data_IF_804033130533
#
_entry.id   IF_804033130533
#
_cell.length_a   1.000
_cell.length_b   1.000
_cell.length_c   1.000
_cell.angle_alpha   90.00
_cell.angle_beta   90.00
_cell.angle_gamma   90.00
#
_symmetry.space_group_name_H-M   'P 1'
#
loop_
_entity.id
_entity.type
_entity.pdbx_description
1 polymer ?
#
# COMPACT_ATOMS: atom_id res chain seq x y z
N UNK A 1 -50.49 -12.70 44.85
CA UNK A 1 -49.64 -11.99 44.04
C UNK A 1 -48.00 -12.88 44.58
N UNK A 2 -47.72 -13.47 43.14
CA UNK A 2 -46.57 -14.45 43.35
C UNK A 2 -46.01 -14.26 41.97
N UNK A 3 -44.44 -13.99 42.16
CA UNK A 3 -43.40 -13.91 41.24
C UNK A 3 -43.37 -13.73 39.98
N UNK A 4 -42.72 -13.86 38.58
CA UNK A 4 -41.25 -13.43 39.25
C UNK A 4 -40.84 -13.31 37.40
N UNK A 5 -40.02 -12.48 37.61
CA UNK A 5 -38.67 -12.04 36.44
C UNK A 5 -37.76 -12.85 35.68
N UNK A 6 -38.42 -12.83 34.10
CA UNK A 6 -37.32 -13.70 33.72
C UNK A 6 -36.39 -13.13 32.89
N UNK A 7 -35.04 -12.81 32.93
CA UNK A 7 -34.21 -11.68 32.00
C UNK A 7 -33.50 -13.50 31.40
N UNK A 8 -34.19 -13.37 30.29
CA UNK A 8 -33.58 -14.38 29.62
C UNK A 8 -32.01 -13.55 28.50
N UNK A 9 -30.70 -14.50 29.45
CA UNK A 9 -29.34 -14.10 28.54
C UNK A 9 -29.09 -15.06 28.14
N UNK A 10 -28.78 -14.78 26.69
CA UNK A 10 -28.55 -16.20 26.06
C UNK A 10 -26.74 -15.69 26.20
N UNK A 11 -25.83 -16.47 25.91
CA UNK A 11 -24.50 -16.55 26.03
C UNK A 11 -24.70 -16.82 24.82
N UNK A 12 -23.78 -15.77 24.24
CA UNK A 12 -22.83 -16.01 22.85
C UNK A 12 -21.53 -16.50 23.39
N UNK A 13 -21.24 -18.22 23.26
CA UNK A 13 -20.00 -18.20 23.11
C UNK A 13 -18.94 -18.08 21.68
N UNK A 14 -18.14 -16.86 22.15
CA UNK A 14 -17.50 -16.41 21.34
C UNK A 14 -16.04 -17.72 21.32
N UNK A 15 -15.71 -18.46 20.15
CA UNK A 15 -14.91 -19.02 20.10
C UNK A 15 -13.83 -17.65 19.82
N UNK A 16 -12.98 -17.84 20.48
CA UNK A 16 -11.29 -16.84 19.73
C UNK A 16 -10.94 -17.60 18.84
N UNK A 17 -10.82 -17.75 17.85
CA UNK A 17 -9.93 -18.51 16.84
C UNK A 17 -8.35 -17.42 16.91
N UNK A 18 -7.33 -18.60 17.36
CA UNK A 18 -6.29 -17.93 17.42
C UNK A 18 -5.38 -17.42 16.24
N UNK A 19 -5.84 -15.95 16.27
CA UNK A 19 -5.07 -14.95 14.94
C UNK A 19 -3.68 -15.19 14.83
N UNK A 20 -3.31 -16.11 13.54
CA UNK A 20 -1.87 -16.38 13.29
C UNK A 20 -1.39 -14.96 13.18
N UNK A 21 -0.12 -14.56 14.07
CA UNK A 21 0.13 -13.17 13.89
C UNK A 21 1.91 -13.70 13.33
N UNK A 22 0.73 -12.91 11.48
CA UNK A 22 2.16 -12.81 10.67
C UNK A 22 1.70 -11.48 9.79
N UNK A 23 0.64 -11.49 9.61
CA UNK A 23 -0.14 -10.25 9.66
C UNK A 23 0.60 -9.00 9.62
N UNK A 24 1.49 -8.54 9.28
CA UNK A 24 2.40 -7.23 9.45
C UNK A 24 1.13 -5.80 9.43
N UNK A 25 0.84 -5.51 10.84
CA UNK A 25 -0.04 -4.86 10.71
C UNK A 25 0.65 -3.31 10.49
N UNK A 26 -0.17 -2.76 9.42
CA UNK A 26 0.49 -1.48 8.95
C UNK A 26 -0.96 -0.57 8.05
N UNK A 27 -1.25 0.43 7.99
CA UNK A 27 -1.93 1.36 7.25
C UNK A 27 -1.53 1.67 6.12
N UNK A 28 -2.24 1.85 5.14
CA UNK A 28 -1.81 1.63 3.63
C UNK A 28 -2.70 2.81 3.15
N UNK A 29 -1.95 3.68 2.29
CA UNK A 29 -2.59 4.98 1.38
C UNK A 29 -2.06 4.82 0.20
N UNK A 30 -2.91 5.13 -0.17
CA UNK A 30 -2.55 5.70 -2.11
C UNK A 30 -2.80 7.08 -2.66
N UNK A 31 -1.57 7.59 -3.43
CA UNK A 31 -1.97 8.76 -3.97
C UNK A 31 -0.78 8.84 -5.14
N UNK A 32 -0.95 10.02 -5.67
CA UNK A 32 -0.06 10.48 -6.78
C UNK A 32 0.53 11.45 -6.77
N UNK A 33 1.74 11.87 -6.76
CA UNK A 33 2.41 12.72 -6.90
C UNK A 33 2.85 13.31 -7.95
N UNK A 34 3.16 15.15 -8.18
CA UNK A 34 3.84 15.42 -9.55
C UNK A 34 2.53 15.36 -10.74
N UNK A 35 3.12 15.59 -12.28
CA UNK A 35 2.35 15.63 -13.28
C UNK A 35 1.61 17.12 -13.42
N UNK A 36 1.55 16.86 -14.62
CA UNK A 36 1.38 18.14 -15.78
C UNK A 36 0.30 18.00 -16.21
N UNK A 37 -0.71 19.19 -16.65
CA UNK A 37 -1.46 19.25 -17.70
C UNK A 37 -0.86 19.85 -19.06
N UNK A 38 -1.41 19.03 -20.18
CA UNK A 38 -0.76 18.83 -21.44
C UNK A 38 -2.17 18.94 -22.24
N UNK A 39 -1.63 19.94 -23.30
CA UNK A 39 -2.70 19.82 -24.61
C UNK A 39 -2.29 19.29 -25.68
N UNK A 40 -3.34 18.18 -25.90
CA UNK A 40 -3.05 17.10 -27.12
C UNK A 40 -4.21 16.71 -27.45
N UNK A 41 -4.39 17.39 -29.06
CA UNK A 41 -5.18 17.76 -30.11
C UNK A 41 -6.80 18.09 -29.55
N UNK A 42 -6.14 19.50 -29.34
CA UNK A 42 -7.76 19.94 -28.52
C UNK A 42 -7.85 19.57 -26.82
N UNK A 43 -7.65 18.65 -26.45
CA UNK A 43 -7.96 17.87 -25.21
C UNK A 43 -7.16 18.33 -24.02
N UNK A 44 -7.69 18.57 -22.97
CA UNK A 44 -6.76 18.77 -21.89
C UNK A 44 -6.48 16.92 -21.27
N UNK A 45 -4.69 16.80 -20.96
CA UNK A 45 -4.60 15.67 -20.48
C UNK A 45 -3.67 15.80 -18.94
N UNK A 46 -4.37 15.54 -18.04
CA UNK A 46 -3.16 15.03 -16.93
C UNK A 46 -1.82 13.92 -17.06
N UNK A 47 -0.48 14.71 -17.07
CA UNK A 47 0.37 13.30 -17.30
C UNK A 47 1.70 13.84 -16.71
N UNK A 48 2.80 12.36 -16.41
CA UNK A 48 3.73 13.42 -15.43
C UNK A 48 3.43 12.66 -14.30
N UNK A 49 2.28 12.05 -13.57
CA UNK A 49 2.33 11.79 -12.49
C UNK A 49 2.66 10.30 -12.08
N UNK A 50 3.24 10.55 -10.76
CA UNK A 50 3.90 8.90 -9.96
C UNK A 50 2.91 8.81 -9.21
N UNK A 51 2.46 7.00 -9.27
CA UNK A 51 1.50 6.75 -7.99
C UNK A 51 3.36 6.20 -7.10
N UNK A 52 1.70 6.66 -6.20
CA UNK A 52 2.66 6.23 -4.79
C UNK A 52 1.84 5.20 -3.77
N UNK A 53 2.33 4.25 -3.58
CA UNK A 53 1.46 3.43 -2.41
C UNK A 53 2.77 3.87 -0.73
N UNK A 54 2.27 3.65 0.20
CA UNK A 54 2.72 4.21 1.42
C UNK A 54 2.34 2.91 2.38
N UNK A 55 3.33 2.40 3.11
CA UNK A 55 3.04 1.91 4.31
C UNK A 55 3.66 2.47 5.59
N UNK A 56 2.44 2.40 6.76
CA UNK A 56 2.60 3.55 7.78
C UNK A 56 2.93 2.44 8.76
N UNK A 57 3.53 1.67 9.60
CA UNK A 57 3.55 0.61 10.70
C UNK A 57 2.80 1.21 12.01
N UNK A 58 2.21 0.52 12.88
CA UNK A 58 1.32 0.93 13.94
C UNK A 58 1.66 1.97 15.00
N UNK A 59 3.24 1.77 14.69
CA UNK A 59 4.54 2.38 15.07
C UNK A 59 5.66 3.24 14.60
N UNK A 60 5.64 4.40 14.25
CA UNK A 60 6.73 4.46 13.80
C UNK A 60 7.82 4.59 14.37
N UNK A 61 9.00 3.77 14.69
CA UNK A 61 10.33 4.76 15.27
C UNK A 61 11.55 4.67 14.63
N UNK A 62 11.55 5.07 13.09
CA UNK A 62 12.63 5.25 12.68
C UNK A 62 12.20 7.28 12.30
N UNK A 63 13.37 7.93 12.16
CA UNK A 63 13.48 9.05 12.02
C UNK A 63 12.81 9.84 10.52
N UNK A 64 13.41 8.72 9.45
CA UNK A 64 13.21 9.03 8.41
C UNK A 64 12.89 7.64 7.19
N UNK A 65 11.92 7.93 6.51
CA UNK A 65 11.09 7.11 5.72
C UNK A 65 12.32 6.58 4.79
N UNK A 66 11.84 5.70 4.07
CA UNK A 66 12.82 4.49 3.19
C UNK A 66 11.50 4.74 1.31
N UNK A 67 12.00 5.25 0.48
CA UNK A 67 11.18 5.09 -0.69
C UNK A 67 12.24 4.43 -1.20
N UNK A 68 10.96 3.20 -2.05
CA UNK A 68 11.89 1.97 -2.73
C UNK A 68 11.40 2.69 -4.48
N UNK A 69 11.88 2.56 -5.49
CA UNK A 69 12.18 2.86 -6.52
C UNK A 69 12.46 1.63 -7.30
N UNK A 70 11.58 1.31 -8.36
CA UNK A 70 11.73 0.18 -9.22
C UNK A 70 12.24 0.06 -9.98
N UNK A 71 13.46 -0.60 -11.08
CA UNK A 71 14.60 -0.56 -12.06
C UNK A 71 13.06 -0.59 -13.03
N UNK A 72 13.85 -0.56 -14.72
CA UNK A 72 13.27 -0.98 -15.95
C UNK A 72 12.45 -2.10 -16.13
N UNK A 73 11.33 -2.17 -16.80
CA UNK A 73 10.40 -3.00 -16.69
C UNK A 73 9.89 -3.40 -15.86
N UNK A 74 9.61 -2.84 -14.54
CA UNK A 74 9.10 -3.52 -12.77
C UNK A 74 8.32 -2.32 -12.75
N UNK A 75 8.04 -2.23 -11.27
CA UNK A 75 6.52 -1.66 -10.66
C UNK A 75 7.09 -1.79 -8.84
N UNK A 76 6.11 -1.16 -8.31
CA UNK A 76 6.24 -1.24 -6.90
C UNK A 76 6.09 -2.42 -6.39
N UNK A 77 5.19 -3.52 -7.24
CA UNK A 77 5.16 -4.75 -6.97
C UNK A 77 6.16 -5.14 -6.08
N UNK A 78 7.50 -5.18 -7.36
CA UNK A 78 8.45 -6.09 -6.73
C UNK A 78 9.01 -6.19 -5.49
N UNK A 79 8.21 -5.06 -4.74
CA UNK A 79 9.12 -4.40 -3.11
C UNK A 79 7.75 -5.58 -2.14
N UNK A 80 6.77 -5.58 -2.39
CA UNK A 80 5.42 -6.26 -1.60
C UNK A 80 5.64 -7.85 -1.09
N UNK A 81 6.06 -8.68 -2.20
CA UNK A 81 6.19 -9.87 -2.09
C UNK A 81 7.22 -10.48 -3.26
N UNK A 82 7.87 -11.58 -3.16
CA UNK A 82 8.85 -12.15 -3.73
C UNK A 82 7.88 -12.48 -4.90
N UNK A 83 8.49 -13.51 -6.15
CA UNK A 83 7.71 -14.62 -7.12
C UNK A 83 7.28 -15.56 -6.48
N UNK A 84 7.80 -16.11 -5.62
CA UNK A 84 7.94 -17.37 -4.65
C UNK A 84 6.77 -17.40 -3.64
N UNK A 85 6.20 -16.28 -3.39
CA UNK A 85 4.95 -15.80 -2.47
C UNK A 85 5.39 -15.16 -0.94
N UNK A 86 7.09 -15.34 -1.34
CA UNK A 86 8.01 -14.91 0.54
C UNK A 86 7.76 -13.03 0.61
N UNK A 87 7.09 -12.91 2.06
CA UNK A 87 7.23 -11.28 2.39
C UNK A 87 8.79 -10.64 1.24
N UNK A 88 8.10 -9.24 0.51
CA UNK A 88 9.45 -8.38 0.12
C UNK A 88 9.83 -7.10 1.12
N UNK A 89 10.69 -6.73 0.69
CA UNK A 89 11.37 -5.55 1.32
C UNK A 89 10.85 -4.49 2.22
N UNK A 90 9.11 -3.88 1.86
CA UNK A 90 8.76 -3.57 1.95
C UNK A 90 7.81 -3.81 3.30
N UNK A 91 7.68 -5.64 3.22
CA UNK A 91 7.63 -6.07 4.87
C UNK A 91 8.63 -6.07 6.26
N UNK A 92 9.65 -6.17 5.49
CA UNK A 92 10.91 -6.34 6.43
C UNK A 92 11.22 -4.57 6.81
N UNK A 93 10.83 -3.30 6.08
CA UNK A 93 11.25 -2.34 6.80
C UNK A 93 10.30 -1.97 7.10
N UNK A 94 8.90 -2.39 7.12
CA UNK A 94 7.35 -2.28 8.07
C UNK A 94 8.08 -2.82 9.53
N UNK A 95 8.41 -3.53 9.34
CA UNK A 95 8.59 -4.71 10.63
C UNK A 95 9.86 -3.90 11.46
N UNK A 96 10.86 -2.76 11.17
CA UNK A 96 11.63 -1.95 11.49
C UNK A 96 11.26 -0.39 11.96
N UNK A 97 10.00 -0.31 11.35
CA UNK A 97 9.55 0.81 12.23
C UNK A 97 9.47 1.73 11.08
N UNK A 98 9.75 1.68 9.80
CA UNK A 98 10.21 2.85 9.02
C UNK A 98 8.81 3.14 8.66
N UNK A 99 8.27 4.30 8.17
CA UNK A 99 7.48 4.55 7.06
C UNK A 99 7.94 4.32 5.26
N UNK A 100 7.23 3.40 4.81
CA UNK A 100 7.50 2.74 3.78
C UNK A 100 6.98 3.45 2.55
N UNK A 101 7.39 4.27 1.19
CA UNK A 101 7.39 4.66 0.10
C UNK A 101 7.51 3.74 -0.80
N UNK A 102 6.25 3.21 -1.60
CA UNK A 102 6.88 2.59 -2.84
C UNK A 102 6.06 3.38 -4.17
N UNK A 103 7.23 3.64 -4.98
CA UNK A 103 6.44 3.97 -6.24
C UNK A 103 7.08 3.73 -7.37
N UNK A 104 6.00 4.22 -8.35
CA UNK A 104 5.81 4.06 -9.97
C UNK A 104 6.00 5.02 -10.60
N UNK A 105 7.96 5.26 -10.95
CA UNK A 105 8.01 6.37 -11.57
C UNK A 105 7.48 6.25 -13.20
N UNK A 106 7.37 7.46 -13.45
CA UNK A 106 6.71 7.36 -14.96
C UNK A 106 8.17 7.18 -16.42
N UNK A 107 8.05 6.79 -17.05
CA UNK A 107 9.20 6.43 -17.79
C UNK A 107 9.91 7.52 -18.25
N UNK A 108 11.47 8.45 -17.94
CA UNK A 108 11.61 9.19 -18.91
C UNK A 108 11.53 9.23 -20.04
N UNK A 109 10.70 10.79 -20.28
CA UNK A 109 10.09 11.19 -21.78
C UNK A 109 11.62 11.12 -23.33
N UNK A 110 12.63 11.00 -22.51
CA UNK A 110 14.18 10.89 -23.08
C UNK A 110 14.17 9.51 -23.91
N UNK A 111 13.66 8.55 -23.33
CA UNK A 111 13.69 7.09 -24.08
C UNK A 111 12.94 7.04 -25.00
N UNK A 112 13.36 7.02 -26.52
CA UNK A 112 12.85 6.98 -27.46
C UNK A 112 12.02 5.04 -27.35
N UNK A 113 10.78 5.08 -27.22
CA UNK A 113 9.96 3.99 -28.03
C UNK A 113 9.78 3.57 -26.36
N UNK A 114 9.21 4.33 -25.75
CA UNK A 114 8.72 3.87 -24.10
C UNK A 114 7.34 3.76 -24.10
N UNK A 115 6.49 2.86 -24.15
CA UNK A 115 5.07 2.69 -23.65
C UNK A 115 4.44 3.96 -22.84
N UNK A 116 3.50 4.76 -22.92
CA UNK A 116 2.76 5.15 -21.67
C UNK A 116 2.21 4.06 -21.05
N UNK A 117 3.17 4.50 -19.79
CA UNK A 117 2.01 3.11 -18.87
C UNK A 117 1.12 3.66 -18.01
N UNK A 118 -0.09 2.83 -18.75
CA UNK A 118 -1.75 2.72 -18.59
C UNK A 118 -1.13 2.69 -16.95
N UNK A 119 -2.12 3.95 -16.03
CA UNK A 119 -2.44 3.50 -14.85
C UNK A 119 -3.62 2.35 -15.00
N UNK A 120 -3.61 1.62 -14.48
CA UNK A 120 -4.79 0.65 -14.32
C UNK A 120 -5.86 1.22 -13.32
#
# INVERSE_FOLDING_TARGET
MIKGLIKLLALFSLTVSAANPSTNQYQSEVFFVGGNYKKVNGSTLFTGQMFVEKWTPEKVTQPLPIVLIHGAGQSAVNWMTTPDGRKGWAHYFINQGYVVYMVDQQPDPVRPGTPPQMVI
#
